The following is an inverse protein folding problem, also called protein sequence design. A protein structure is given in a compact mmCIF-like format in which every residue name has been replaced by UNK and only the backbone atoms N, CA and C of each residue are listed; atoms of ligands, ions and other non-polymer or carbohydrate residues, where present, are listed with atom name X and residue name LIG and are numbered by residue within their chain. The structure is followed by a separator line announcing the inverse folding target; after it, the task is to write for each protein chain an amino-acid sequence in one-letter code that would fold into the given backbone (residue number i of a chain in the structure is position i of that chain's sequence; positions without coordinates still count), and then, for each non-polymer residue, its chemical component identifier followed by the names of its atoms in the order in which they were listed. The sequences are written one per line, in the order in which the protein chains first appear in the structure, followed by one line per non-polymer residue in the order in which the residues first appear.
data_IF_806988952598
#
_entry.id   IF_806988952598
#
_cell.length_a   1.000
_cell.length_b   1.000
_cell.length_c   1.000
_cell.angle_alpha   90.00
_cell.angle_beta   90.00
_cell.angle_gamma   90.00
#
_symmetry.space_group_name_H-M   'P 1'
#
loop_
_entity.id
_entity.type
_entity.pdbx_description
1 polymer ?
#
# COMPACT_ATOMS: atom_id res chain seq x y z
N UNK A 1 -46.98 -6.74 -25.22
CA UNK A 1 -46.95 -7.12 -24.09
C UNK A 1 -45.23 -7.72 -23.76
N UNK A 2 -44.88 -6.31 -23.00
CA UNK A 2 -43.88 -6.33 -22.67
C UNK A 2 -43.23 -7.34 -21.21
N UNK A 3 -42.43 -8.12 -21.14
CA UNK A 3 -42.30 -9.14 -19.96
C UNK A 3 -41.33 -8.61 -19.09
N UNK A 4 -42.18 -8.38 -17.66
CA UNK A 4 -40.58 -7.89 -16.59
C UNK A 4 -39.72 -8.26 -16.67
N UNK A 5 -38.74 -7.21 -16.32
CA UNK A 5 -37.29 -7.66 -16.80
C UNK A 5 -36.53 -9.00 -15.64
N UNK A 6 -37.56 -8.93 -14.69
CA UNK A 6 -36.78 -10.01 -13.81
C UNK A 6 -37.03 -11.34 -13.81
N UNK A 7 -37.50 -11.95 -14.99
CA UNK A 7 -38.13 -13.28 -15.51
C UNK A 7 -37.74 -13.69 -16.63
N UNK A 8 -36.42 -12.62 -17.05
CA UNK A 8 -35.19 -12.98 -18.26
C UNK A 8 -34.68 -14.29 -17.80
N UNK A 9 -34.15 -15.30 -17.69
CA UNK A 9 -32.73 -16.06 -17.67
C UNK A 9 -31.58 -15.06 -18.02
N UNK A 10 -31.79 -14.26 -18.49
CA UNK A 10 -30.67 -13.37 -18.76
C UNK A 10 -31.00 -11.95 -18.52
N UNK A 11 -31.04 -11.94 -17.15
CA UNK A 11 -31.15 -10.38 -16.49
C UNK A 11 -29.78 -9.78 -16.51
N UNK A 12 -29.29 -9.25 -17.36
CA UNK A 12 -27.80 -8.39 -16.98
C UNK A 12 -27.51 -7.35 -15.72
N UNK A 13 -28.82 -7.35 -15.36
CA UNK A 13 -28.64 -6.23 -14.10
C UNK A 13 -28.36 -7.28 -12.97
N UNK A 14 -28.89 -8.47 -13.03
CA UNK A 14 -28.28 -9.66 -11.99
C UNK A 14 -26.76 -9.82 -12.43
N UNK A 15 -26.73 -10.27 -13.71
CA UNK A 15 -24.89 -10.57 -13.99
C UNK A 15 -24.33 -9.38 -13.34
N UNK A 16 -24.41 -7.74 -13.49
CA UNK A 16 -23.85 -6.96 -13.22
C UNK A 16 -23.91 -6.91 -11.91
N UNK A 17 -24.91 -7.17 -10.97
CA UNK A 17 -24.40 -7.21 -9.59
C UNK A 17 -23.89 -8.07 -9.12
N UNK A 18 -23.49 -9.36 -9.32
CA UNK A 18 -22.93 -10.31 -9.19
C UNK A 18 -20.84 -9.60 -9.32
N UNK A 19 -20.96 -9.27 -10.64
CA UNK A 19 -19.76 -8.22 -10.57
C UNK A 19 -19.09 -7.56 -9.78
N UNK A 20 -20.01 -6.74 -9.07
CA UNK A 20 -19.92 -5.80 -8.30
C UNK A 20 -19.93 -6.07 -6.71
N UNK A 21 -20.96 -7.19 -6.70
CA UNK A 21 -20.52 -7.90 -4.70
C UNK A 21 -19.31 -8.72 -4.81
N UNK A 22 -18.69 -8.91 -6.27
CA UNK A 22 -17.14 -9.49 -5.96
C UNK A 22 -16.35 -8.84 -5.75
N UNK A 23 -16.22 -7.70 -6.64
CA UNK A 23 -15.74 -6.43 -6.71
C UNK A 23 -15.52 -5.52 -5.75
N UNK A 24 -16.47 -5.43 -4.47
CA UNK A 24 -16.41 -5.26 -3.48
C UNK A 24 -15.70 -6.16 -2.58
N UNK A 25 -15.72 -7.56 -2.95
CA UNK A 25 -14.72 -7.92 -1.74
C UNK A 25 -13.45 -8.15 -2.01
N UNK A 26 -12.59 -7.37 -3.36
CA UNK A 26 -11.49 -7.14 -3.28
C UNK A 26 -11.20 -5.37 -2.79
N UNK A 27 -12.38 -4.70 -2.56
CA UNK A 27 -12.15 -3.73 -2.22
C UNK A 27 -13.32 -2.23 -2.54
N UNK A 28 -13.50 -1.29 -1.89
CA UNK A 28 -14.26 0.10 -2.20
C UNK A 28 -14.18 0.76 -3.71
N UNK A 29 -12.91 0.24 -3.82
CA UNK A 29 -12.23 1.53 -5.42
C UNK A 29 -12.77 0.69 -6.41
N UNK A 30 -12.27 -0.91 -6.00
CA UNK A 30 -12.21 -1.93 -6.98
C UNK A 30 -14.14 -2.01 -7.71
N UNK A 31 -14.86 -1.56 -6.68
CA UNK A 31 -16.50 -1.63 -6.91
C UNK A 31 -16.30 -0.21 -7.88
N UNK A 32 -15.85 0.85 -7.14
CA UNK A 32 -16.00 1.81 -7.64
C UNK A 32 -15.75 1.88 -9.27
N UNK A 33 -14.62 1.33 -9.32
CA UNK A 33 -13.95 1.93 -10.64
C UNK A 33 -14.83 0.64 -12.08
N UNK A 34 -15.23 -0.27 -10.99
CA UNK A 34 -16.58 -1.28 -11.80
C UNK A 34 -17.13 -0.91 -12.29
N UNK A 35 -17.62 -0.06 -11.54
CA UNK A 35 -19.26 0.55 -11.70
C UNK A 35 -18.66 1.86 -13.26
N UNK A 36 -17.73 2.48 -12.91
CA UNK A 36 -17.48 3.40 -13.69
C UNK A 36 -17.29 2.82 -15.00
N UNK A 37 -16.58 2.04 -14.91
CA UNK A 37 -16.38 0.98 -16.49
C UNK A 37 -17.54 0.62 -16.95
N UNK A 38 -18.55 0.12 -16.16
CA UNK A 38 -19.79 0.10 -16.87
C UNK A 38 -21.01 1.26 -17.08
N UNK A 39 -21.09 2.29 -16.56
CA UNK A 39 -21.60 3.69 -16.48
C UNK A 39 -21.25 3.48 -18.01
N UNK A 40 -19.87 3.53 -18.33
CA UNK A 40 -19.16 4.40 -19.88
C UNK A 40 -19.30 3.39 -21.05
N UNK A 41 -19.19 1.70 -20.72
CA UNK A 41 -19.27 0.92 -21.76
C UNK A 41 -20.87 0.39 -21.93
N UNK A 42 -21.35 0.20 -20.69
CA UNK A 42 -22.65 -0.80 -20.54
C UNK A 42 -22.19 -2.05 -20.75
N UNK A 43 -23.09 -2.96 -21.72
CA UNK A 43 -22.87 -4.49 -21.69
C UNK A 43 -21.70 -4.72 -22.41
N UNK A 44 -21.24 -4.21 -22.94
CA UNK A 44 -20.05 -4.67 -23.77
C UNK A 44 -18.50 -4.29 -22.98
N UNK A 45 -18.44 -3.96 -21.91
CA UNK A 45 -17.81 -3.91 -21.02
C UNK A 45 -17.28 -4.65 -19.52
N UNK A 46 -18.98 -5.87 -20.19
CA UNK A 46 -19.20 -6.89 -18.84
C UNK A 46 -18.20 -7.47 -18.65
N UNK A 47 -16.88 -7.93 -20.02
CA UNK A 47 -16.18 -9.10 -19.86
C UNK A 47 -14.64 -8.57 -19.10
N UNK A 48 -14.64 -7.03 -19.65
CA UNK A 48 -12.90 -6.06 -18.71
C UNK A 48 -13.42 -6.38 -16.95
N UNK A 49 -15.21 -6.04 -16.84
CA UNK A 49 -15.23 -6.17 -15.43
C UNK A 49 -14.91 -7.47 -14.60
N UNK A 50 -15.17 -8.51 -15.51
CA UNK A 50 -15.26 -9.99 -15.03
C UNK A 50 -13.39 -10.24 -14.97
N UNK A 51 -12.40 -9.79 -15.87
CA UNK A 51 -11.15 -9.78 -16.26
C UNK A 51 -10.45 -8.73 -14.86
N UNK A 52 -11.19 -7.88 -14.06
CA UNK A 52 -10.64 -7.01 -13.27
C UNK A 52 -10.65 -7.88 -12.16
N UNK A 53 -11.99 -8.29 -11.87
CA UNK A 53 -12.50 -9.25 -10.70
C UNK A 53 -11.66 -10.37 -10.63
N UNK A 54 -11.71 -11.40 -11.55
CA UNK A 54 -10.40 -12.26 -12.33
C UNK A 54 -9.32 -12.04 -11.23
N UNK A 55 -8.63 -10.89 -11.47
CA UNK A 55 -7.18 -10.79 -10.70
C UNK A 55 -6.89 -11.18 -9.62
N UNK A 56 -7.98 -11.23 -8.39
CA UNK A 56 -8.06 -11.65 -7.06
C UNK A 56 -7.31 -13.52 -7.62
N UNK A 57 -7.66 -14.29 -8.34
CA UNK A 57 -7.01 -15.28 -8.44
C UNK A 57 -5.54 -15.53 -8.51
N UNK A 58 -5.05 -14.39 -8.97
CA UNK A 58 -3.35 -14.76 -9.16
C UNK A 58 -2.20 -12.68 -8.33
N UNK A 59 -3.46 -12.24 -8.09
CA UNK A 59 -2.81 -11.15 -7.17
C UNK A 59 -3.71 -11.01 -5.80
N UNK A 60 -2.60 -10.02 -5.06
CA UNK A 60 -3.26 -10.42 -3.17
C UNK A 60 -4.44 -9.16 -3.70
N UNK A 61 -5.71 -9.08 -2.71
CA UNK A 61 -6.59 -8.02 -3.09
C UNK A 61 -6.25 -6.64 -2.88
N UNK A 62 -5.32 -6.28 -2.16
CA UNK A 62 -4.43 -4.93 -1.34
C UNK A 62 -3.54 -4.07 -2.63
N UNK A 63 -3.50 -5.15 -3.47
CA UNK A 63 -2.50 -5.04 -4.96
C UNK A 63 -3.44 -4.54 -5.64
N UNK A 64 -4.54 -5.12 -5.81
CA UNK A 64 -5.53 -4.98 -7.03
C UNK A 64 -6.40 -3.51 -6.40
N UNK A 65 -6.22 -3.25 -5.24
CA UNK A 65 -7.20 -2.27 -4.41
C UNK A 65 -6.48 -0.91 -5.13
N UNK A 66 -5.13 -0.87 -4.67
CA UNK A 66 -4.32 0.39 -4.75
C UNK A 66 -4.21 0.14 -6.34
N UNK A 67 -3.95 -0.40 -7.21
CA UNK A 67 -4.34 -0.14 -8.98
C UNK A 67 -5.36 0.33 -9.30
N UNK A 68 -6.48 -0.44 -8.57
CA UNK A 68 -7.81 0.46 -9.14
C UNK A 68 -7.78 1.80 -8.86
N UNK A 69 -7.58 2.15 -7.34
CA UNK A 69 -7.14 3.56 -6.76
C UNK A 69 -6.07 4.56 -8.07
N UNK A 70 -5.32 4.16 -8.04
CA UNK A 70 -4.43 4.66 -8.98
C UNK A 70 -4.92 5.21 -10.28
N UNK A 71 -5.63 3.53 -11.29
CA UNK A 71 -6.66 3.89 -12.19
C UNK A 71 -7.31 5.20 -12.03
N UNK A 72 -8.04 5.39 -11.59
CA UNK A 72 -8.89 6.19 -11.49
C UNK A 72 -8.72 7.48 -10.84
N UNK A 73 -7.55 7.43 -10.77
CA UNK A 73 -6.77 9.09 -10.22
C UNK A 73 -6.30 9.81 -11.38
N UNK A 74 -5.39 8.81 -12.47
CA UNK A 74 -5.63 8.80 -13.22
C UNK A 74 -5.91 9.29 -14.67
N UNK A 75 -7.13 8.76 -14.44
CA UNK A 75 -8.54 9.15 -15.46
C UNK A 75 -8.68 8.05 -16.62
N UNK A 76 -7.92 6.80 -16.35
CA UNK A 76 -7.95 6.25 -17.96
C UNK A 76 -8.12 4.91 -17.27
N UNK A 77 -9.80 4.24 -16.52
CA UNK A 77 -9.66 3.29 -15.88
C UNK A 77 -9.86 2.31 -16.74
N UNK A 78 -9.08 0.95 -17.26
CA UNK A 78 -9.32 -0.28 -17.92
C UNK A 78 -8.78 -0.97 -17.41
N UNK A 79 -8.89 -2.42 -18.23
CA UNK A 79 -8.73 -3.67 -17.81
C UNK A 79 -7.19 -4.12 -17.88
N UNK A 80 -6.44 -3.19 -19.31
CA UNK A 80 -5.45 -3.79 -19.16
C UNK A 80 -4.44 -2.78 -18.20
N UNK A 81 -4.79 -1.31 -18.25
CA UNK A 81 -3.94 -0.44 -17.04
C UNK A 81 -4.12 -0.83 -15.64
N UNK A 82 -5.21 -1.63 -15.47
CA UNK A 82 -5.77 -2.01 -14.43
C UNK A 82 -4.76 -3.29 -13.69
N UNK A 83 -4.20 -4.40 -14.86
CA UNK A 83 -3.65 -5.27 -14.68
C UNK A 83 -1.96 -4.38 -14.61
N UNK A 84 -1.68 -3.53 -15.81
CA UNK A 84 -0.33 -3.34 -15.40
C UNK A 84 -0.06 -2.96 -14.20
N UNK A 85 -0.67 -1.91 -13.88
CA UNK A 85 -0.57 -1.44 -11.99
C UNK A 85 0.15 -2.20 -11.21
N UNK A 86 -1.07 -3.65 -11.20
CA UNK A 86 -1.59 -4.35 -10.59
C UNK A 86 0.24 -5.14 -10.41
N UNK A 87 0.48 -5.85 -11.73
CA UNK A 87 2.02 -6.55 -12.15
C UNK A 87 3.16 -5.12 -11.81
N UNK A 88 2.87 -4.03 -11.87
CA UNK A 88 4.20 -3.37 -10.84
C UNK A 88 3.98 -2.90 -9.79
N UNK A 89 3.10 -2.69 -9.26
CA UNK A 89 2.97 -2.87 -7.62
C UNK A 89 3.73 -4.26 -6.92
N UNK A 90 3.50 -5.75 -7.34
CA UNK A 90 3.81 -6.62 -7.53
C UNK A 90 5.45 -6.60 -7.29
N UNK A 91 5.47 -5.81 -8.58
CA UNK A 91 7.16 -6.39 -8.88
C UNK A 91 7.85 -5.34 -7.97
N UNK A 92 7.32 -4.48 -7.45
CA UNK A 92 7.50 -3.27 -6.54
C UNK A 92 8.02 -3.91 -5.02
N UNK A 93 6.99 -4.62 -4.86
CA UNK A 93 6.95 -5.00 -3.00
C UNK A 93 7.79 -6.20 -3.45
N UNK A 94 7.74 -7.45 -4.29
CA UNK A 94 8.94 -8.01 -4.19
C UNK A 94 10.30 -7.52 -4.36
N UNK A 95 10.77 -6.82 -5.16
CA UNK A 95 11.81 -5.56 -4.78
C UNK A 95 12.28 -4.98 -3.43
N UNK A 96 11.20 -4.63 -3.08
CA UNK A 96 11.51 -4.22 -1.69
C UNK A 96 11.41 -5.51 -0.50
N UNK A 97 11.08 -6.23 -0.48
CA UNK A 97 11.23 -7.54 0.29
C UNK A 97 13.06 -8.22 -0.22
N UNK A 98 13.63 -8.24 -1.23
CA UNK A 98 14.74 -8.54 -1.56
C UNK A 98 16.07 -7.47 -1.23
N UNK A 99 15.65 -6.11 -0.60
CA UNK A 99 16.52 -5.07 -0.65
C UNK A 99 17.12 -4.98 0.75
N UNK A 100 18.82 -4.61 0.68
CA UNK A 100 18.97 -5.29 2.34
C UNK A 100 18.31 -4.45 3.43
N UNK A 101 17.88 -5.04 4.33
CA UNK A 101 17.33 -4.73 5.12
C UNK A 101 18.74 -3.86 6.19
N UNK A 102 18.23 -2.52 6.63
CA UNK A 102 19.35 -1.49 7.01
C UNK A 102 20.39 -2.01 8.32
N UNK A 103 19.80 -3.30 8.45
CA UNK A 103 20.56 -3.37 9.65
C UNK A 103 21.87 -4.56 9.12
N UNK A 104 21.57 -4.91 7.96
CA UNK A 104 22.71 -5.94 7.45
C UNK A 104 23.91 -5.17 6.58
N UNK A 105 23.77 -3.69 6.22
CA UNK A 105 24.71 -3.01 5.90
C UNK A 105 25.56 -2.81 7.10
N UNK A 106 26.85 -2.76 6.46
CA UNK A 106 28.17 -2.68 7.35
C UNK A 106 27.97 -1.40 8.07
N UNK A 107 27.95 -1.42 9.63
CA UNK A 107 27.78 -0.26 10.13
C UNK A 107 29.09 0.78 9.44
N UNK A 108 28.83 1.58 8.81
CA UNK A 108 30.34 2.39 8.43
C UNK A 108 30.15 3.60 9.17
N UNK A 109 31.25 2.48 10.30
CA UNK A 109 31.58 3.28 11.80
C UNK A 109 32.99 4.18 11.67
N UNK A 110 33.21 4.54 10.22
CA UNK A 110 33.90 5.46 9.19
C UNK A 110 33.34 6.60 8.58
N UNK A 111 32.97 7.50 9.03
CA UNK A 111 32.55 8.65 7.68
C UNK A 111 32.83 10.01 8.22
N UNK A 112 32.74 10.95 7.53
CA UNK A 112 34.14 12.09 7.93
C UNK A 112 33.13 12.72 8.55
N UNK A 113 31.57 12.97 9.07
CA UNK A 113 30.27 13.64 10.16
C UNK A 113 30.69 12.82 11.51
N UNK A 114 30.93 11.50 11.53
CA UNK A 114 30.99 10.67 12.98
C UNK A 114 32.72 10.96 13.41
N UNK A 115 33.02 11.87 14.48
CA UNK A 115 33.95 12.07 15.45
C UNK A 115 34.54 11.00 15.56
N UNK A 116 36.23 10.73 15.98
CA UNK A 116 36.81 9.90 16.71
C UNK A 116 36.19 10.02 17.98
N UNK A 117 35.92 8.77 18.80
CA UNK A 117 35.88 8.50 19.80
C UNK A 117 36.22 9.31 21.18
N UNK A 118 37.84 9.83 20.72
CA UNK A 118 38.89 9.83 21.64
C UNK A 118 38.14 11.72 21.98
N UNK A 119 37.09 12.18 21.18
CA UNK A 119 36.73 13.68 21.26
C UNK A 119 35.71 13.57 22.17
N UNK A 120 35.18 12.54 22.51
CA UNK A 120 34.32 12.49 23.90
C UNK A 120 35.02 12.43 24.78
N UNK A 121 35.82 11.64 24.96
CA UNK A 121 36.66 11.13 26.30
C UNK A 121 36.80 12.74 27.60
N UNK A 122 37.43 13.47 26.39
CA UNK A 122 38.17 14.87 27.08
C UNK A 122 36.59 15.79 28.02
N UNK A 123 35.51 15.29 27.29
CA UNK A 123 34.20 15.84 27.80
C UNK A 123 33.46 14.62 29.07
N UNK A 124 33.71 14.06 28.94
CA UNK A 124 33.38 12.86 29.65
C UNK A 124 34.66 12.65 31.03
N UNK A 125 35.47 13.02 30.99
CA UNK A 125 36.77 13.20 31.99
C UNK A 125 36.25 14.50 32.76
N UNK A 126 35.52 15.83 32.16
CA UNK A 126 35.79 17.19 32.84
C UNK A 126 34.27 16.78 33.25
N UNK A 127 33.20 16.71 32.91
CA UNK A 127 32.23 16.28 33.30
C UNK A 127 31.86 15.35 34.58
N UNK A 128 33.03 14.23 34.98
CA UNK A 128 33.37 13.26 35.76
C UNK A 128 33.84 14.21 37.11
N UNK A 129 34.94 15.13 36.45
CA UNK A 129 35.75 15.97 37.41
C UNK A 129 34.84 17.18 38.36
N UNK A 130 33.94 17.41 37.51
CA UNK A 130 32.77 18.43 37.52
C UNK A 130 31.56 18.00 38.39
N UNK A 131 31.34 16.56 38.42
CA UNK A 131 30.37 15.76 39.37
C UNK A 131 30.62 15.49 40.40
N UNK A 132 32.39 15.25 40.42
CA UNK A 132 33.33 14.84 41.55
C UNK A 132 33.34 16.18 42.61
N UNK A 133 33.30 17.57 41.90
CA UNK A 133 33.38 18.64 42.75
C UNK A 133 32.29 19.39 43.10
N UNK A 134 31.29 19.02 42.83
CA UNK A 134 29.87 19.23 43.52
C UNK A 134 29.31 18.11 44.82
N UNK A 135 29.34 19.81 45.80
CA UNK A 135 28.44 18.80 47.09
C UNK A 135 27.14 18.16 46.64
N UNK A 136 27.42 17.01 47.28
CA UNK A 136 25.78 16.47 47.07
C UNK A 136 24.98 17.03 47.55
N UNK A 137 24.04 18.03 47.64
CA UNK A 137 22.97 18.59 48.35
C UNK A 137 22.10 17.41 48.98
N UNK A 138 22.65 16.38 50.10
CA UNK A 138 21.40 16.19 50.89
C UNK A 138 20.50 16.79 51.49
N UNK A 139 19.12 17.25 50.56
CA UNK A 139 17.99 17.31 51.31
C UNK A 139 17.40 16.86 52.47
N UNK A 140 18.07 17.21 53.67
CA UNK A 140 17.17 16.35 54.98
C UNK A 140 16.10 18.04 55.15
N UNK A 141 15.37 17.86 55.09
CA UNK A 141 13.97 18.39 55.45
C UNK A 141 12.91 17.67 56.33
N UNK A 142 13.18 18.11 57.70
CA UNK A 142 12.12 17.69 58.44
C UNK A 142 10.51 18.29 58.74
#
# INVERSE_FOLDING_TARGET
MVLPQDERPFNPSREMRRILAQARTIGPLAERLCQHLFDTEGRVGQRKLWGIVGLIRRYPRRLIESACEIAMREGVPSYKHVKALTERLLEQALAELDAPVQGELPLTQEHHLIRDGDDYVDLFTLGAKHSAAMPSTHGDLS
#
